data_IF_390552982089
#
_entry.id   IF_390552982089
#
_cell.length_a   1.000
_cell.length_b   1.000
_cell.length_c   1.000
_cell.angle_alpha   90.00
_cell.angle_beta   90.00
_cell.angle_gamma   90.00
#
_symmetry.space_group_name_H-M   'P 1'
#
loop_
_entity.id
_entity.type
_entity.pdbx_description
1 polymer ?
#
# COMPACT_ATOMS: atom_id res chain seq x y z
N UNK A 1 30.29 10.32 -33.07
CA UNK A 1 30.26 9.03 -32.10
C UNK A 1 30.23 9.42 -30.82
N UNK A 2 29.46 9.49 -29.83
CA UNK A 2 29.40 9.85 -28.63
C UNK A 2 28.44 7.98 -27.98
N UNK A 3 29.11 7.31 -27.48
CA UNK A 3 28.28 5.95 -27.06
C UNK A 3 27.75 6.57 -25.50
N UNK A 4 26.42 6.71 -25.59
CA UNK A 4 25.86 7.31 -24.48
C UNK A 4 25.70 5.76 -23.54
N UNK A 5 25.95 4.94 -23.01
CA UNK A 5 26.04 4.39 -21.56
C UNK A 5 24.68 4.50 -20.92
N UNK A 6 23.46 3.55 -21.56
CA UNK A 6 22.14 4.17 -20.36
C UNK A 6 22.27 2.42 -19.35
N UNK A 7 22.54 3.31 -18.28
CA UNK A 7 22.56 2.00 -17.20
C UNK A 7 20.86 1.53 -16.79
N UNK A 8 20.57 0.69 -17.71
CA UNK A 8 19.14 -0.39 -16.64
C UNK A 8 19.46 -0.64 -16.22
N UNK A 9 18.73 -0.19 -14.79
CA UNK A 9 18.49 -0.91 -13.35
C UNK A 9 17.24 -1.84 -13.56
N UNK A 10 18.42 -3.20 -13.30
CA UNK A 10 17.66 -4.59 -12.96
C UNK A 10 17.05 -4.75 -11.76
N UNK A 11 15.89 -4.46 -11.57
CA UNK A 11 15.44 -4.16 -10.68
C UNK A 11 15.24 -6.50 -10.69
N UNK A 12 15.74 -6.92 -10.24
CA UNK A 12 15.68 -8.47 -9.16
C UNK A 12 14.37 -8.43 -8.39
N UNK A 13 13.35 -8.93 -8.76
CA UNK A 13 12.22 -9.59 -7.95
C UNK A 13 12.31 -10.81 -7.86
N UNK A 14 12.62 -10.57 -6.68
CA UNK A 14 13.31 -12.55 -5.86
C UNK A 14 11.88 -13.18 -6.07
N UNK A 15 11.78 -13.92 -6.59
CA UNK A 15 10.66 -14.83 -6.73
C UNK A 15 11.28 -15.99 -6.27
N UNK A 16 10.88 -15.91 -4.89
CA UNK A 16 10.58 -17.26 -3.92
C UNK A 16 9.30 -18.11 -4.13
N UNK A 17 9.83 -19.36 -5.44
CA UNK A 17 8.81 -20.23 -5.01
C UNK A 17 9.43 -21.12 -4.53
N UNK A 18 8.89 -21.70 -3.23
CA UNK A 18 9.01 -22.87 -2.18
C UNK A 18 7.74 -23.87 -1.99
N UNK A 19 7.48 -24.64 -2.29
CA UNK A 19 6.71 -25.74 -1.72
C UNK A 19 5.65 -25.84 -1.83
N UNK A 20 4.96 -26.99 -2.20
CA UNK A 20 3.67 -27.45 -2.73
C UNK A 20 4.15 -28.84 -0.94
N UNK A 21 2.93 -28.62 -0.88
CA UNK A 21 2.11 -29.74 0.30
C UNK A 21 1.64 -29.70 1.67
N UNK A 22 0.80 -29.51 1.80
CA UNK A 22 -0.23 -29.82 2.76
C UNK A 22 -0.08 -29.32 4.20
N UNK A 23 -0.65 -28.39 5.10
CA UNK A 23 -1.43 -28.57 6.06
C UNK A 23 -2.31 -27.59 5.52
N UNK A 24 -3.47 -27.34 6.27
CA UNK A 24 -4.45 -26.51 5.42
C UNK A 24 -4.65 -25.09 7.69
N UNK A 25 -3.18 -24.82 7.60
CA UNK A 25 -2.72 -24.19 8.38
C UNK A 25 -3.09 -22.59 8.05
N UNK A 26 -4.45 -21.47 8.42
CA UNK A 26 -3.70 -20.37 8.02
C UNK A 26 -3.07 -19.59 7.84
N UNK A 27 -2.35 -19.45 7.32
CA UNK A 27 -0.69 -18.68 6.74
C UNK A 27 -1.27 -17.17 7.60
N UNK A 28 -0.45 -16.75 8.62
CA UNK A 28 -0.34 -15.63 9.28
C UNK A 28 0.42 -15.02 8.57
N UNK A 29 0.64 -13.67 7.91
CA UNK A 29 1.58 -12.55 7.58
C UNK A 29 1.47 -11.10 7.93
N UNK A 30 2.99 -11.17 8.11
CA UNK A 30 3.56 -9.77 9.12
C UNK A 30 4.17 -8.68 7.75
N UNK A 31 3.55 -7.72 7.19
CA UNK A 31 4.44 -6.54 6.73
C UNK A 31 4.26 -5.39 7.32
N UNK A 32 5.47 -4.81 6.77
CA UNK A 32 5.84 -3.21 6.96
C UNK A 32 6.60 -3.04 6.08
N UNK A 33 6.39 -1.37 6.66
CA UNK A 33 6.93 -0.59 5.47
C UNK A 33 7.61 1.12 6.16
N UNK A 34 8.52 1.25 5.52
CA UNK A 34 8.66 3.12 5.92
C UNK A 34 9.11 3.75 4.66
N UNK A 35 8.05 4.88 4.13
CA UNK A 35 8.82 5.37 3.29
C UNK A 35 8.96 7.07 3.51
N UNK A 36 10.04 7.29 2.98
CA UNK A 36 10.74 8.74 3.39
C UNK A 36 10.69 9.32 2.44
N UNK A 37 10.66 10.80 2.70
CA UNK A 37 10.89 11.77 1.47
C UNK A 37 10.84 11.60 0.18
N UNK A 38 10.02 11.92 -0.75
CA UNK A 38 10.36 11.87 -1.94
C UNK A 38 8.66 12.06 -2.48
N UNK A 39 8.03 13.27 -3.39
CA UNK A 39 7.27 13.06 -4.04
C UNK A 39 6.28 12.12 -4.45
N UNK A 40 5.48 12.34 -3.86
CA UNK A 40 4.77 10.90 -4.29
C UNK A 40 3.10 11.60 -5.57
N UNK A 41 3.63 12.03 -6.66
CA UNK A 41 2.81 12.41 -7.64
C UNK A 41 1.64 11.41 -7.90
N UNK A 42 0.41 12.00 -7.72
CA UNK A 42 -0.51 11.54 -7.98
C UNK A 42 -0.91 11.31 -9.90
N UNK A 43 -1.08 10.08 -10.26
CA UNK A 43 -1.03 9.98 -11.85
C UNK A 43 -2.32 10.58 -12.66
N UNK A 44 -3.03 10.88 -11.41
CA UNK A 44 -4.55 11.62 -12.22
C UNK A 44 -4.21 13.24 -12.09
N UNK A 45 -3.28 13.61 -11.63
CA UNK A 45 -3.29 15.11 -11.27
C UNK A 45 -2.58 15.90 -12.68
N UNK A 46 -1.97 15.08 -13.74
CA UNK A 46 -1.34 15.50 -14.64
C UNK A 46 -0.14 16.61 -14.69
N UNK A 47 0.68 16.09 -13.08
CA UNK A 47 1.41 17.03 -12.93
C UNK A 47 1.23 18.67 -12.08
N UNK A 48 -0.09 18.80 -11.17
CA UNK A 48 -0.17 19.58 -10.77
C UNK A 48 0.15 18.97 -9.02
N UNK A 49 0.88 19.67 -8.43
CA UNK A 49 1.41 19.60 -7.45
C UNK A 49 0.75 19.39 -6.25
N UNK A 50 -0.35 19.75 -6.58
CA UNK A 50 -1.18 20.08 -4.97
C UNK A 50 -1.95 19.30 -4.76
N UNK A 51 -1.84 17.68 -4.87
CA UNK A 51 -2.45 16.59 -4.02
C UNK A 51 -1.34 15.95 -3.55
N UNK A 52 -1.23 15.53 -2.88
CA UNK A 52 -0.26 13.95 -2.33
C UNK A 52 -1.25 12.68 -3.16
N UNK A 53 -0.20 11.92 -3.66
CA UNK A 53 -0.93 11.02 -4.32
C UNK A 53 -1.12 9.28 -3.08
N UNK A 54 -2.23 8.68 -2.74
CA UNK A 54 -2.51 7.76 -1.89
C UNK A 54 -0.98 6.89 -2.16
N UNK A 55 0.09 6.71 -1.63
CA UNK A 55 1.05 5.56 -1.98
C UNK A 55 0.26 4.52 -1.94
N UNK A 56 0.76 3.23 -3.00
CA UNK A 56 0.86 2.11 -2.58
C UNK A 56 1.38 1.39 -1.44
N UNK A 57 0.59 0.92 -0.46
CA UNK A 57 1.58 0.30 0.51
C UNK A 57 2.10 -0.87 0.46
N UNK A 58 1.33 -1.68 0.17
CA UNK A 58 1.61 -3.23 -0.11
C UNK A 58 0.85 -3.64 -1.49
N UNK A 59 1.60 -5.11 -1.85
CA UNK A 59 0.22 -5.53 -2.61
C UNK A 59 0.48 -6.99 -2.95
N UNK A 60 -0.54 -7.85 -2.72
CA UNK A 60 -0.36 -9.26 -2.23
C UNK A 60 -1.97 -9.88 -2.72
N UNK A 61 -2.03 -11.60 -3.25
CA UNK A 61 -3.04 -12.07 -3.89
C UNK A 61 -3.17 -13.22 -3.25
N UNK A 62 -4.69 -13.48 -3.21
CA UNK A 62 -5.34 -14.72 -2.54
C UNK A 62 -5.75 -15.28 -3.73
N UNK A 63 -5.97 -17.07 -3.71
CA UNK A 63 -6.36 -17.93 -4.66
C UNK A 63 -7.35 -17.83 -4.70
N UNK A 64 -8.35 -18.41 -5.85
CA UNK A 64 -9.90 -18.96 -5.52
C UNK A 64 -10.60 -19.41 -4.84
N UNK A 65 -10.95 -18.49 -3.75
CA UNK A 65 -11.76 -19.45 -2.76
C UNK A 65 -11.31 -18.62 -1.29
N UNK A 66 -10.05 -18.64 -1.25
CA UNK A 66 -9.04 -18.18 0.25
C UNK A 66 -9.87 -17.06 0.64
N UNK A 67 -9.81 -16.51 1.87
CA UNK A 67 -10.31 -15.63 2.74
C UNK A 67 -9.35 -15.07 3.27
N UNK A 68 -9.20 -13.62 2.89
CA UNK A 68 -8.09 -12.54 3.46
C UNK A 68 -9.00 -11.92 4.82
N UNK A 69 -8.71 -12.34 6.49
CA UNK A 69 -8.57 -11.85 7.60
C UNK A 69 -7.46 -10.74 7.88
N UNK A 70 -7.87 -9.73 8.06
CA UNK A 70 -7.10 -8.09 8.62
C UNK A 70 -7.04 -8.53 10.28
N UNK A 71 -6.13 -8.78 10.92
CA UNK A 71 -5.73 -8.89 12.40
C UNK A 71 -5.85 -7.97 12.83
N UNK A 72 -4.72 -7.18 12.23
CA UNK A 72 -4.01 -5.71 12.40
C UNK A 72 -3.34 -4.65 11.42
N UNK A 73 -4.30 -3.79 11.33
CA UNK A 73 -3.88 -2.30 10.12
C UNK A 73 -3.68 -1.06 10.93
N UNK A 74 -1.96 -0.71 10.63
CA UNK A 74 -1.87 0.88 11.40
C UNK A 74 -1.02 1.41 10.41
N UNK A 75 -1.32 2.49 9.88
CA UNK A 75 -0.37 3.65 9.57
C UNK A 75 -0.44 4.67 10.24
N UNK A 76 0.92 5.22 9.74
CA UNK A 76 1.12 6.81 10.82
C UNK A 76 1.98 7.39 9.84
N UNK A 77 1.78 8.94 10.12
CA UNK A 77 2.07 9.86 9.25
C UNK A 77 3.04 10.74 9.90
N UNK A 78 4.19 11.08 9.59
CA UNK A 78 4.87 12.20 10.12
C UNK A 78 4.35 13.48 9.26
N UNK A 79 4.20 14.32 9.84
CA UNK A 79 3.94 15.72 8.66
C UNK A 79 4.07 16.96 9.75
N UNK A 80 4.76 18.22 8.56
CA UNK A 80 4.70 19.52 9.78
C UNK A 80 3.92 20.73 8.81
N UNK A 81 3.39 21.69 9.25
CA UNK A 81 2.99 22.51 8.84
C UNK A 81 3.52 24.03 8.81
N UNK A 82 3.54 24.43 7.33
CA UNK A 82 4.53 25.73 7.95
C UNK A 82 4.68 26.94 8.33
N UNK A 83 3.12 27.11 9.13
CA UNK A 83 3.16 28.62 9.61
C UNK A 83 2.84 28.10 10.94
N UNK A 84 2.33 26.78 11.37
CA UNK A 84 2.60 26.12 12.89
C UNK A 84 4.23 25.85 13.41
N UNK A 85 4.55 26.91 14.15
CA UNK A 85 6.32 26.45 14.64
C UNK A 85 6.76 25.07 14.05
N UNK A 86 6.43 24.92 12.57
CA UNK A 86 7.09 23.76 12.23
C UNK A 86 7.34 22.88 12.70
N UNK A 87 6.96 22.17 14.01
CA UNK A 87 7.25 21.09 14.68
C UNK A 87 6.33 19.81 14.05
N UNK A 88 7.10 18.45 13.76
CA UNK A 88 6.47 17.14 13.21
C UNK A 88 5.62 16.97 14.20
N UNK A 89 4.18 16.65 13.36
CA UNK A 89 3.04 15.73 14.25
C UNK A 89 3.33 14.56 13.20
N UNK A 90 2.60 13.22 14.34
CA UNK A 90 2.71 11.88 14.37
C UNK A 90 0.88 11.86 14.63
N UNK A 91 0.60 10.99 13.35
CA UNK A 91 -0.91 10.76 13.40
C UNK A 91 -1.14 9.48 12.77
N UNK A 92 -2.39 8.65 13.29
CA UNK A 92 -2.59 7.26 12.98
C UNK A 92 -3.50 7.61 11.83
N UNK A 93 -3.40 6.86 10.93
CA UNK A 93 -4.77 7.08 9.81
C UNK A 93 -5.07 5.46 9.36
N UNK A 94 -6.03 5.21 8.16
CA UNK A 94 -6.61 3.94 8.15
C UNK A 94 -5.75 3.30 6.50
N UNK A 95 -5.82 2.35 6.63
CA UNK A 95 -5.49 1.33 5.66
C UNK A 95 -7.03 0.70 4.81
N UNK A 96 -6.90 1.62 3.26
CA UNK A 96 -7.84 0.79 2.47
C UNK A 96 -7.28 0.10 1.68
N UNK A 97 -8.16 -1.15 1.63
CA UNK A 97 -7.64 -2.39 0.50
C UNK A 97 -8.90 -2.11 -1.17
N UNK A 98 -8.25 -1.77 -2.02
CA UNK A 98 -8.84 -2.23 -3.56
C UNK A 98 -8.37 -3.52 -3.98
N UNK A 99 -9.13 -4.43 -4.10
CA UNK A 99 -9.64 -5.88 -4.45
C UNK A 99 -9.95 -5.92 -5.98
N UNK A 100 -9.38 -6.44 -6.95
CA UNK A 100 -9.25 -6.97 -8.29
C UNK A 100 -9.61 -8.27 -8.37
N UNK A 101 -10.20 -9.03 -8.78
CA UNK A 101 -10.08 -10.30 -8.87
C UNK A 101 -10.51 -10.71 -10.79
N UNK A 102 -9.97 -11.84 -10.66
CA UNK A 102 -10.47 -12.11 -12.48
C UNK A 102 -11.77 -12.75 -12.72
N UNK A 103 -12.59 -12.75 -12.15
CA UNK A 103 -13.78 -12.58 -12.51
C UNK A 103 -14.19 -11.17 -12.74
N UNK A 104 -13.48 -10.45 -12.89
CA UNK A 104 -13.82 -8.88 -12.87
C UNK A 104 -14.79 -8.12 -12.01
N UNK A 105 -14.72 -8.68 -11.17
CA UNK A 105 -15.40 -8.01 -9.30
C UNK A 105 -14.37 -7.20 -9.01
N UNK A 106 -14.93 -6.17 -8.60
CA UNK A 106 -14.21 -4.97 -7.82
C UNK A 106 -14.48 -4.72 -6.43
N UNK A 107 -13.81 -4.24 -5.69
CA UNK A 107 -14.04 -3.91 -4.37
C UNK A 107 -13.11 -3.37 -3.60
N UNK A 108 -13.92 -2.11 -2.80
CA UNK A 108 -12.78 -1.35 -2.03
C UNK A 108 -13.40 -1.66 -0.59
N UNK A 109 -12.53 -1.60 0.67
CA UNK A 109 -13.02 -1.97 2.03
C UNK A 109 -12.01 -1.14 2.73
N UNK A 110 -12.57 -0.28 3.85
CA UNK A 110 -11.71 0.18 5.20
C UNK A 110 -11.61 -0.68 5.91
N UNK A 111 -10.86 -1.03 6.13
CA UNK A 111 -10.41 -2.41 7.64
C UNK A 111 -11.50 -3.32 8.06
N UNK A 112 -12.29 -3.53 6.76
CA UNK A 112 -13.36 -4.93 7.12
C UNK A 112 -12.48 -6.64 7.09
N UNK A 113 -13.02 -7.05 7.99
CA UNK A 113 -12.69 -8.82 8.13
C UNK A 113 -13.90 -9.51 8.27
N UNK A 114 -13.78 -10.41 7.74
CA UNK A 114 -12.99 -10.69 6.62
C UNK A 114 -13.31 -9.68 5.31
N UNK A 115 -12.01 -9.65 4.32
CA UNK A 115 -12.31 -8.73 3.14
C UNK A 115 -13.56 -9.09 2.08
N UNK A 116 -13.98 -8.40 1.23
CA UNK A 116 -14.51 -9.10 0.28
C UNK A 116 -13.42 -9.88 -0.92
N UNK A 117 -14.15 -10.91 -1.37
CA UNK A 117 -13.78 -11.82 -1.99
C UNK A 117 -14.76 -11.99 -3.32
N UNK A 118 -13.71 -12.09 -4.86
CA UNK A 118 -14.91 -12.33 -5.83
C UNK A 118 -14.59 -14.18 -6.07
N UNK A 119 -15.15 -15.02 -7.33
CA UNK A 119 -14.71 -15.67 -7.98
C UNK A 119 -13.23 -15.45 -8.53
N UNK A 120 -12.55 -16.57 -8.80
CA UNK A 120 -11.21 -16.48 -8.99
C UNK A 120 -9.27 -15.86 -8.11
N UNK A 121 -8.98 -15.88 -9.02
CA UNK A 121 -7.94 -15.47 -7.62
C UNK A 121 -8.18 -13.70 -7.85
N UNK A 122 -7.78 -13.12 -6.70
CA UNK A 122 -7.73 -11.77 -5.98
C UNK A 122 -6.47 -11.04 -5.80
N UNK A 123 -6.36 -9.64 -6.32
CA UNK A 123 -5.40 -9.12 -6.37
C UNK A 123 -5.48 -8.09 -4.72
N UNK A 124 -5.12 -7.45 -3.80
CA UNK A 124 -5.06 -6.79 -3.13
C UNK A 124 -4.21 -5.99 -2.86
N UNK A 125 -4.44 -4.37 -3.51
CA UNK A 125 -3.91 -3.35 -3.55
C UNK A 125 -4.15 -2.65 -2.04
N UNK A 126 -3.22 -2.39 -0.40
CA UNK A 126 -3.36 -1.64 0.43
C UNK A 126 -2.48 -0.41 0.49
N UNK A 127 -3.38 0.69 0.38
CA UNK A 127 -3.17 1.66 0.68
C UNK A 127 -3.42 2.71 1.87
N UNK A 128 -3.28 3.58 2.00
CA UNK A 128 -3.48 5.03 2.79
C UNK A 128 -4.73 5.53 2.50
N UNK A 129 -6.08 5.65 3.54
CA UNK A 129 -7.03 6.59 3.55
C UNK A 129 -6.45 8.19 3.09
N UNK A 130 -7.22 8.63 1.90
CA UNK A 130 -7.18 9.46 1.40
C UNK A 130 -6.78 10.85 1.98
N UNK A 131 -5.65 11.36 3.03
CA UNK A 131 -6.27 12.46 3.60
C UNK A 131 -5.53 13.64 2.66
N UNK A 132 -6.39 14.56 2.59
CA UNK A 132 -5.91 15.92 1.59
C UNK A 132 -5.00 17.02 2.23
N UNK A 133 -3.66 16.53 2.15
CA UNK A 133 -2.85 17.79 2.81
C UNK A 133 -2.48 18.62 1.47
N UNK A 134 -2.87 20.23 1.63
CA UNK A 134 -2.56 20.97 0.49
C UNK A 134 -1.20 21.22 0.42
N UNK A 135 -0.70 21.17 -0.50
CA UNK A 135 1.03 21.00 -0.65
C UNK A 135 1.35 22.85 0.09
N UNK A 136 0.71 23.70 -0.03
CA UNK A 136 0.86 25.12 1.03
C UNK A 136 0.44 24.74 2.38
N UNK A 137 0.07 23.67 2.71
CA UNK A 137 -0.14 23.75 4.59
C UNK A 137 0.35 22.30 5.05
N UNK A 138 1.05 21.82 4.73
CA UNK A 138 1.53 20.82 5.32
C UNK A 138 3.02 20.05 4.84
N UNK A 139 3.93 19.50 4.90
CA UNK A 139 5.09 18.94 4.43
C UNK A 139 5.07 17.44 5.19
N UNK A 140 4.69 16.66 4.66
CA UNK A 140 4.49 15.11 4.91
C UNK A 140 6.29 14.35 5.01
N UNK A 141 6.86 14.21 5.55
CA UNK A 141 7.87 13.77 6.00
C UNK A 141 8.44 12.29 5.87
N UNK A 142 7.21 11.43 6.30
CA UNK A 142 7.66 10.31 6.16
C UNK A 142 6.43 9.80 6.81
N UNK A 143 5.98 8.11 5.89
CA UNK A 143 4.90 7.19 6.30
C UNK A 143 5.07 5.90 7.00
N UNK A 144 5.08 5.47 8.03
CA UNK A 144 5.33 4.18 8.28
C UNK A 144 3.64 3.32 8.05
N UNK A 145 4.03 1.65 8.40
CA UNK A 145 2.91 1.30 8.16
C UNK A 145 3.23 -0.48 8.81
N UNK A 146 2.10 -0.64 9.07
CA UNK A 146 2.26 -1.84 9.11
C UNK A 146 0.69 -2.80 9.21
N UNK A 147 0.88 -4.08 8.49
CA UNK A 147 -0.18 -4.98 8.25
C UNK A 147 -0.42 -6.28 8.63
N UNK A 148 -1.18 -6.82 9.45
CA UNK A 148 -0.88 -8.14 9.96
C UNK A 148 -2.35 -9.14 9.42
N UNK A 149 -2.11 -10.14 8.80
CA UNK A 149 -3.34 -10.74 7.81
C UNK A 149 -3.19 -11.86 8.06
N UNK A 150 -4.04 -13.13 7.95
CA UNK A 150 -3.90 -14.68 7.56
C UNK A 150 -4.86 -14.59 6.43
N UNK A 151 -4.94 -15.42 5.73
CA UNK A 151 -5.27 -16.21 4.73
C UNK A 151 -6.14 -17.87 4.57
N UNK A 152 -7.16 -18.15 4.72
CA UNK A 152 -7.66 -19.30 4.94
C UNK A 152 -8.58 -19.55 3.82
#
# INVERSE_FOLDING_TARGET
>A
MRIGLMLTSLVLISSMFAGCLGDDEASSYNENGFITEGWIDHPENNGTKDHYGIPVLYTFTAADGEKVYVESAVVSINYSEPDESNEPRIESDTMIFTINCDDGSEYVSRMGSPLPSGSGECEYTVTNDERWFLEDDYEVHSVSWSLTYSIE
#
